data_IF_630271533360
#
_entry.id   IF_630271533360
#
_cell.length_a   1.000
_cell.length_b   1.000
_cell.length_c   1.000
_cell.angle_alpha   90.00
_cell.angle_beta   90.00
_cell.angle_gamma   90.00
#
_symmetry.space_group_name_H-M   'P 1'
#
loop_
_entity.id
_entity.type
_entity.pdbx_description
1 polymer ?
#
# COMPACT_ATOMS: atom_id res chain seq x y z
N UNK A 1 14.76 -23.05 6.00
CA UNK A 1 14.54 -21.99 7.13
C UNK A 1 14.48 -20.43 5.85
N UNK A 2 15.20 -20.61 5.31
CA UNK A 2 15.50 -19.41 4.60
C UNK A 2 13.72 -18.72 3.86
N UNK A 3 12.86 -19.46 3.73
CA UNK A 3 11.44 -18.41 4.15
C UNK A 3 11.10 -18.16 4.85
N UNK A 4 11.34 -18.61 6.13
CA UNK A 4 10.49 -18.50 7.33
C UNK A 4 11.62 -17.14 7.90
N UNK A 5 12.99 -16.94 7.46
CA UNK A 5 13.90 -15.57 7.55
C UNK A 5 13.57 -14.52 6.77
N UNK A 6 13.07 -14.69 5.77
CA UNK A 6 12.41 -13.74 4.60
C UNK A 6 11.17 -13.12 5.03
N UNK A 7 10.21 -13.77 5.70
CA UNK A 7 9.03 -13.34 6.35
C UNK A 7 9.55 -12.64 7.75
N UNK A 8 10.07 -12.79 8.61
CA UNK A 8 10.63 -12.42 9.77
C UNK A 8 11.46 -10.74 9.26
N UNK A 9 11.64 -10.67 8.05
CA UNK A 9 12.01 -9.35 7.85
C UNK A 9 11.26 -8.61 7.29
N UNK A 10 10.42 -9.48 6.40
CA UNK A 10 9.13 -8.68 5.91
C UNK A 10 8.71 -7.88 7.08
N UNK A 11 8.33 -8.71 8.55
CA UNK A 11 7.32 -8.14 9.57
C UNK A 11 8.13 -7.19 10.29
N UNK A 12 9.46 -7.52 10.54
CA UNK A 12 10.17 -6.20 10.53
C UNK A 12 10.28 -4.80 9.93
N UNK A 13 10.62 -4.57 8.45
CA UNK A 13 10.11 -4.21 7.60
C UNK A 13 8.95 -2.89 7.95
N UNK A 14 7.79 -3.85 7.99
CA UNK A 14 6.68 -3.44 7.50
C UNK A 14 6.12 -2.62 9.24
N UNK A 15 6.50 -3.10 10.43
CA UNK A 15 6.92 -2.44 11.67
C UNK A 15 7.71 -0.86 11.34
N UNK A 16 8.78 -0.97 10.71
CA UNK A 16 9.17 0.09 10.68
C UNK A 16 8.60 1.48 9.62
N UNK A 17 7.89 0.74 8.40
CA UNK A 17 7.09 1.13 7.37
C UNK A 17 6.10 1.95 8.38
N UNK A 18 5.27 1.72 9.28
CA UNK A 18 4.26 2.50 10.36
C UNK A 18 4.86 3.53 10.83
N UNK A 19 5.91 3.86 11.06
CA UNK A 19 6.81 5.22 11.92
C UNK A 19 5.82 5.96 10.80
N UNK A 20 6.16 6.77 9.58
CA UNK A 20 6.07 8.02 8.47
C UNK A 20 4.30 8.15 9.11
N UNK A 21 3.51 7.20 9.19
CA UNK A 21 2.00 7.60 9.32
C UNK A 21 1.87 7.47 10.85
N UNK A 22 2.15 7.18 11.51
CA UNK A 22 2.14 8.22 13.14
C UNK A 22 2.71 8.82 13.05
N UNK A 23 3.77 9.49 12.58
CA UNK A 23 4.61 11.01 12.87
C UNK A 23 2.74 11.87 12.32
N UNK A 24 2.64 11.36 11.09
CA UNK A 24 1.95 12.61 10.09
C UNK A 24 0.40 12.26 10.96
N UNK A 25 -0.10 11.79 11.67
CA UNK A 25 -1.26 11.54 12.37
C UNK A 25 -0.21 12.51 13.69
N UNK A 26 0.66 12.02 14.39
CA UNK A 26 0.80 13.33 15.75
C UNK A 26 0.50 14.66 15.04
N UNK A 27 1.21 15.03 13.80
CA UNK A 27 1.37 16.65 13.13
C UNK A 27 -0.08 16.93 13.17
N UNK A 28 -0.92 16.00 12.48
CA UNK A 28 -2.16 16.87 12.53
C UNK A 28 -2.75 16.40 13.39
N UNK A 29 -2.80 15.58 15.33
CA UNK A 29 -3.12 15.88 16.29
C UNK A 29 -2.36 15.74 17.55
N UNK A 30 -2.11 17.24 17.00
CA UNK A 30 -0.75 17.54 18.05
C UNK A 30 -1.21 17.49 19.84
N UNK A 31 -2.05 17.63 19.97
CA UNK A 31 -2.51 17.27 21.55
C UNK A 31 -4.12 16.23 21.45
N UNK A 32 -4.28 15.11 20.51
CA UNK A 32 -4.73 14.09 20.26
C UNK A 32 -6.22 14.83 20.26
N UNK A 33 -7.16 13.86 20.16
CA UNK A 33 -8.74 14.15 20.36
C UNK A 33 -9.15 15.28 21.28
N UNK A 34 -9.48 16.85 20.70
CA UNK A 34 -9.74 17.88 21.26
C UNK A 34 -9.88 17.97 22.90
N UNK A 35 -11.01 16.88 23.23
CA UNK A 35 -11.60 16.45 24.56
C UNK A 35 -10.08 16.18 25.65
N UNK A 36 -8.97 15.35 24.89
CA UNK A 36 -7.89 15.10 25.50
C UNK A 36 -6.68 15.91 25.16
N UNK A 37 -6.73 17.22 24.94
CA UNK A 37 -5.85 18.18 25.00
C UNK A 37 -6.03 18.90 25.86
N UNK A 38 -7.38 19.02 26.52
CA UNK A 38 -7.74 20.03 27.56
C UNK A 38 -7.16 19.20 28.91
N UNK A 39 -7.44 17.76 28.88
CA UNK A 39 -6.83 16.89 30.41
C UNK A 39 -5.60 16.62 30.25
N UNK A 40 -4.71 17.07 29.39
CA UNK A 40 -3.53 16.58 29.07
C UNK A 40 -3.01 18.22 30.27
N UNK A 41 -3.49 19.05 30.29
CA UNK A 41 -3.12 20.38 31.11
C UNK A 41 -2.83 20.35 32.45
N UNK A 42 -3.56 18.96 32.84
CA UNK A 42 -3.41 18.68 34.53
C UNK A 42 -2.30 18.27 34.81
N UNK A 43 -1.49 18.73 36.08
CA UNK A 43 -0.35 18.47 35.97
C UNK A 43 -0.27 17.18 37.17
N UNK A 44 -1.02 16.80 37.14
CA UNK A 44 -0.85 14.68 37.49
C UNK A 44 -1.48 13.60 36.65
N UNK A 45 -2.42 14.49 35.68
CA UNK A 45 -3.15 12.93 34.79
C UNK A 45 -2.17 13.32 33.12
N UNK A 46 -1.75 14.38 33.46
CA UNK A 46 -1.10 14.95 31.41
C UNK A 46 -0.30 13.81 31.13
N UNK A 47 0.36 13.10 32.23
CA UNK A 47 1.41 12.07 31.74
C UNK A 47 0.59 10.46 31.37
N UNK A 48 -0.40 10.31 32.25
CA UNK A 48 -0.99 9.11 31.27
C UNK A 48 -2.03 9.90 30.51
N UNK A 49 -2.45 11.02 29.92
CA UNK A 49 -3.21 11.61 28.95
C UNK A 49 -2.24 11.28 27.80
N UNK A 50 -0.80 11.73 27.54
CA UNK A 50 0.14 11.62 27.13
C UNK A 50 0.41 10.10 26.38
N UNK A 51 0.38 9.11 27.24
CA UNK A 51 0.47 7.82 26.70
C UNK A 51 -0.91 7.60 26.06
N UNK A 52 -1.83 7.95 26.00
CA UNK A 52 -2.96 7.67 25.06
C UNK A 52 -3.22 8.18 24.10
N UNK A 53 -2.53 9.59 24.49
CA UNK A 53 -2.46 10.15 23.15
C UNK A 53 -1.65 9.30 22.05
N UNK A 54 -0.08 9.07 22.59
CA UNK A 54 1.04 8.38 21.68
C UNK A 54 0.26 6.91 21.44
N UNK A 55 -1.07 5.88 21.88
CA UNK A 55 -1.17 4.66 21.48
C UNK A 55 -2.16 5.18 20.51
N UNK A 56 -2.91 6.47 20.89
CA UNK A 56 -4.09 6.45 19.87
C UNK A 56 -3.10 7.02 18.23
N UNK A 57 -2.01 7.68 18.35
CA UNK A 57 -0.93 8.09 16.67
C UNK A 57 -0.75 6.95 16.48
N UNK A 58 -0.33 5.83 16.88
CA UNK A 58 0.01 4.64 16.80
C UNK A 58 -1.05 3.55 16.22
N UNK A 59 -2.18 3.79 16.85
CA UNK A 59 -3.58 2.80 16.55
C UNK A 59 -3.67 3.22 14.97
N UNK A 60 -4.31 4.95 14.96
CA UNK A 60 -4.34 5.28 13.49
C UNK A 60 -3.64 5.04 12.45
N UNK A 61 -2.10 5.23 12.78
CA UNK A 61 -1.48 5.54 11.96
C UNK A 61 -0.96 4.25 11.65
N UNK A 62 -0.94 2.89 12.29
CA UNK A 62 -0.64 1.88 12.11
C UNK A 62 -2.05 1.32 11.01
N UNK A 63 -3.30 1.71 11.50
CA UNK A 63 -4.87 1.44 10.23
C UNK A 63 -4.62 2.20 9.06
N UNK A 64 -4.00 3.45 9.20
CA UNK A 64 -3.89 4.25 7.94
C UNK A 64 -2.74 3.64 7.01
N UNK A 65 -1.78 3.25 7.46
CA UNK A 65 -0.81 2.22 6.84
C UNK A 65 -1.04 0.99 6.40
N UNK A 66 -1.85 0.15 6.87
CA UNK A 66 -2.58 -0.89 6.76
C UNK A 66 -3.61 -0.63 5.64
N UNK A 67 -4.23 0.04 5.85
CA UNK A 67 -5.46 0.27 4.50
C UNK A 67 -4.33 0.68 3.09
N UNK A 68 -3.58 1.41 3.17
CA UNK A 68 -2.73 2.00 1.91
C UNK A 68 -2.11 0.34 1.25
N UNK A 69 -1.70 0.08 2.12
CA UNK A 69 -0.55 -0.91 2.17
C UNK A 69 -1.32 -2.14 1.46
N UNK A 70 -2.30 -2.36 2.00
CA UNK A 70 -3.75 -3.40 1.47
C UNK A 70 -3.67 -2.82 -0.40
N UNK A 71 -4.29 -1.63 -0.74
CA UNK A 71 -4.95 -1.54 -1.76
C UNK A 71 -3.15 -1.83 -2.74
N UNK A 72 -2.30 -1.35 -2.72
CA UNK A 72 -0.86 -1.79 -3.33
C UNK A 72 0.04 -3.03 -3.74
N UNK A 73 -0.34 -3.97 -2.39
CA UNK A 73 -0.32 -5.35 -2.41
C UNK A 73 -1.23 -6.19 -3.22
N UNK A 74 -2.56 -5.47 -3.22
CA UNK A 74 -3.96 -6.19 -3.68
C UNK A 74 -3.70 -6.24 -5.22
N UNK A 75 -3.62 -5.83 -6.28
CA UNK A 75 -3.23 -6.42 -7.51
C UNK A 75 -1.82 -7.21 -7.30
N UNK A 76 -0.43 -7.33 -6.42
CA UNK A 76 0.30 -8.39 -6.75
C UNK A 76 -0.49 -9.62 -6.65
N UNK A 77 -1.20 -9.45 -5.64
CA UNK A 77 -1.52 -10.87 -4.90
C UNK A 77 -2.70 -11.47 -6.19
N UNK A 78 -3.21 -10.50 -6.65
CA UNK A 78 -4.36 -10.78 -7.77
C UNK A 78 -4.09 -11.52 -9.33
N UNK A 79 -2.98 -11.06 -9.71
CA UNK A 79 -2.00 -11.67 -10.44
C UNK A 79 -0.95 -13.28 -10.11
N UNK A 80 -0.93 -13.56 -8.83
CA UNK A 80 -0.70 -14.58 -8.61
C UNK A 80 -1.08 -15.38 -9.17
N UNK A 81 -2.49 -15.45 -8.42
CA UNK A 81 -3.58 -16.49 -8.46
C UNK A 81 -3.54 -16.96 -9.91
N UNK A 82 -3.10 -18.31 -9.96
CA UNK A 82 -3.32 -18.80 -11.70
C UNK A 82 -4.84 -19.45 -12.07
N UNK A 83 -5.79 -19.53 -10.79
CA UNK A 83 -6.64 -20.23 -10.94
C UNK A 83 -7.61 -18.93 -10.99
N UNK A 84 -8.10 -17.85 -10.01
CA UNK A 84 -8.30 -16.62 -10.44
C UNK A 84 -8.39 -16.01 -12.28
N UNK A 85 -6.59 -15.78 -12.37
CA UNK A 85 -6.63 -15.31 -13.52
C UNK A 85 -7.07 -16.07 -14.73
N UNK A 86 -7.03 -17.36 -14.58
CA UNK A 86 -7.43 -18.28 -15.37
C UNK A 86 -9.10 -18.38 -15.72
N UNK A 87 -10.13 -18.18 -14.46
CA UNK A 87 -10.95 -17.85 -14.44
C UNK A 87 -11.50 -16.42 -15.12
N UNK A 88 -10.35 -15.64 -14.68
CA UNK A 88 -10.84 -13.77 -15.35
C UNK A 88 -10.74 -14.41 -17.02
N UNK A 89 -9.41 -14.88 -17.61
CA UNK A 89 -8.98 -14.80 -18.69
C UNK A 89 -10.71 -16.08 -19.21
N UNK A 90 -10.21 -17.08 -18.80
CA UNK A 90 -11.59 -17.57 -19.38
C UNK A 90 -13.56 -17.21 -19.76
N UNK A 91 -13.35 -16.08 -18.40
CA UNK A 91 -14.57 -14.99 -18.67
C UNK A 91 -14.40 -14.50 -20.08
N UNK A 92 -13.05 -13.71 -20.18
CA UNK A 92 -12.65 -13.05 -20.72
C UNK A 92 -13.00 -12.84 -22.16
N UNK A 93 -12.35 -14.80 -22.61
CA UNK A 93 -12.54 -15.45 -23.56
C UNK A 93 -13.90 -15.72 -23.84
N UNK A 94 -14.95 -15.90 -22.72
CA UNK A 94 -16.30 -16.40 -23.36
C UNK A 94 -17.39 -15.09 -23.78
N UNK A 95 -16.74 -13.89 -23.41
CA UNK A 95 -17.19 -12.82 -23.68
C UNK A 95 -18.06 -12.23 -25.13
N UNK A 96 -18.64 -13.02 -25.84
CA UNK A 96 -19.52 -13.37 -26.46
C UNK A 96 -20.82 -14.08 -25.85
N UNK A 97 -20.94 -14.80 -24.75
CA UNK A 97 -22.26 -14.85 -23.67
C UNK A 97 -23.54 -14.20 -23.97
N UNK A 98 -23.43 -12.94 -23.88
CA UNK A 98 -23.89 -11.49 -24.14
C UNK A 98 -23.80 -10.62 -25.72
N UNK A 99 -24.31 -11.01 -26.65
CA UNK A 99 -24.08 -10.23 -27.59
C UNK A 99 -24.77 -9.02 -27.68
N UNK A 100 -24.54 -8.08 -27.71
CA UNK A 100 -24.89 -6.86 -28.14
C UNK A 100 -25.92 -6.49 -29.28
N UNK A 101 -26.88 -6.33 -29.34
CA UNK A 101 -28.02 -6.35 -30.77
C UNK A 101 -27.84 -4.94 -30.36
N UNK A 102 -28.37 -4.32 -31.81
CA UNK A 102 -28.87 -2.74 -31.77
C UNK A 102 -30.13 -2.80 -31.82
N UNK A 103 -30.92 -3.74 -31.67
CA UNK A 103 -32.20 -4.04 -30.88
C UNK A 103 -32.14 -3.87 -29.51
N UNK A 104 -31.07 -3.94 -29.21
CA UNK A 104 -31.65 -4.05 -27.12
C UNK A 104 -31.44 -2.66 -26.73
N UNK A 105 -32.79 -2.62 -25.47
CA UNK A 105 -33.10 -1.47 -24.80
C UNK A 105 -31.55 -0.71 -24.09
N UNK A 106 -31.46 0.30 -24.51
CA UNK A 106 -30.19 1.51 -23.84
C UNK A 106 -29.67 0.70 -22.31
N UNK A 107 -30.51 0.91 -21.72
CA UNK A 107 -30.22 0.05 -20.40
C UNK A 107 -29.46 -1.40 -20.60
N UNK A 108 -30.09 -2.72 -21.24
CA UNK A 108 -29.54 -3.43 -21.38
C UNK A 108 -28.60 -3.48 -21.96
N UNK A 109 -28.10 -2.68 -23.27
CA UNK A 109 -26.95 -3.01 -23.88
C UNK A 109 -25.75 -2.12 -22.83
N UNK A 110 -26.26 -1.42 -22.28
CA UNK A 110 -25.02 -0.56 -20.89
C UNK A 110 -24.62 -1.69 -20.21
N UNK A 111 -25.81 -2.84 -19.50
CA UNK A 111 -25.29 -3.98 -18.78
C UNK A 111 -24.69 -4.61 -19.66
N UNK A 112 -25.17 -5.11 -20.94
CA UNK A 112 -24.07 -6.19 -21.32
C UNK A 112 -22.72 -5.89 -21.85
N UNK A 113 -22.38 -4.69 -21.91
CA UNK A 113 -21.17 -4.01 -21.81
C UNK A 113 -20.10 -4.24 -21.23
N UNK A 114 -20.75 -4.00 -19.69
CA UNK A 114 -20.56 -4.04 -18.39
C UNK A 114 -19.80 -5.22 -18.16
N UNK A 115 -20.47 -5.80 -18.51
CA UNK A 115 -20.66 -7.51 -17.22
C UNK A 115 -19.26 -7.88 -18.48
N UNK A 116 -19.25 -7.80 -20.04
CA UNK A 116 -18.62 -8.10 -21.10
C UNK A 116 -17.14 -6.86 -20.64
N UNK A 117 -17.18 -6.21 -20.05
CA UNK A 117 -15.76 -5.76 -19.83
C UNK A 117 -15.70 -5.99 -18.02
N UNK A 118 -16.24 -6.37 -17.24
CA UNK A 118 -15.93 -6.63 -16.05
C UNK A 118 -14.86 -6.91 -15.24
N UNK A 119 -14.69 -8.45 -16.03
CA UNK A 119 -13.29 -8.93 -15.43
C UNK A 119 -12.15 -8.14 -15.71
N UNK A 120 -11.95 -7.94 -16.94
CA UNK A 120 -10.52 -7.01 -17.06
C UNK A 120 -10.88 -5.69 -16.71
N UNK A 121 -11.63 -4.77 -16.78
CA UNK A 121 -12.11 -3.80 -15.79
C UNK A 121 -11.46 -3.88 -14.09
N UNK A 122 -11.60 -4.87 -13.62
CA UNK A 122 -11.34 -5.03 -12.13
C UNK A 122 -10.22 -5.27 -11.96
N UNK A 123 -9.18 -5.75 -13.04
CA UNK A 123 -7.66 -6.09 -13.08
C UNK A 123 -7.09 -4.44 -13.22
N UNK A 124 -7.89 -3.99 -14.37
CA UNK A 124 -6.90 -2.30 -14.60
C UNK A 124 -7.18 -1.56 -13.20
N UNK A 125 -8.27 -1.43 -13.13
CA UNK A 125 -8.95 -0.46 -11.66
C UNK A 125 -8.08 -1.14 -10.49
N UNK A 126 -7.97 -2.64 -10.40
CA UNK A 126 -6.67 -2.27 -8.75
C UNK A 126 -5.17 -1.88 -9.07
N UNK A 127 -4.82 -1.99 -10.37
CA UNK A 127 -3.59 -1.01 -10.64
C UNK A 127 -3.85 0.13 -10.60
N UNK A 128 -5.05 0.71 -10.93
CA UNK A 128 -5.22 2.00 -10.71
C UNK A 128 -5.22 2.69 -9.36
N UNK A 129 -6.06 2.22 -8.65
CA UNK A 129 -6.17 2.12 -7.08
C UNK A 129 -5.12 2.12 -6.20
N UNK A 130 -4.41 1.17 -6.54
CA UNK A 130 -2.55 1.19 -6.31
C UNK A 130 -1.89 2.38 -6.53
N UNK A 131 -1.91 2.88 -7.85
CA UNK A 131 -1.33 3.91 -7.93
C UNK A 131 -1.83 5.31 -7.31
N UNK A 132 -2.63 5.05 -6.71
CA UNK A 132 -3.91 6.51 -6.09
C UNK A 132 -2.65 6.13 -4.90
N UNK A 133 -3.15 4.88 -4.46
CA UNK A 133 -2.03 4.43 -3.03
C UNK A 133 -0.90 4.83 -2.93
N UNK A 134 0.05 4.83 -3.86
CA UNK A 134 1.22 5.36 -3.96
C UNK A 134 1.58 6.72 -4.10
N UNK A 135 0.41 7.47 -4.53
CA UNK A 135 0.63 8.60 -4.70
C UNK A 135 0.24 9.62 -3.38
N UNK A 136 -0.54 8.86 -2.65
CA UNK A 136 -0.93 9.10 -0.74
C UNK A 136 0.36 9.06 -0.13
N UNK A 137 0.61 7.81 -0.21
CA UNK A 137 1.75 7.29 0.53
C UNK A 137 3.44 8.18 0.18
N UNK A 138 3.46 8.23 -0.82
CA UNK A 138 4.75 9.10 -1.34
C UNK A 138 4.11 10.72 -0.66
N UNK A 139 3.33 11.16 -0.56
CA UNK A 139 2.75 12.23 -0.12
C UNK A 139 2.95 12.20 1.57
N UNK A 140 2.42 10.92 2.11
CA UNK A 140 2.18 10.85 3.57
C UNK A 140 4.07 10.95 4.09
N UNK A 141 5.03 9.96 2.96
CA UNK A 141 6.44 9.94 3.38
C UNK A 141 7.39 11.08 3.05
N UNK A 142 6.73 12.18 2.56
CA UNK A 142 7.50 13.22 1.99
C UNK A 142 7.52 14.23 3.30
N UNK A 143 6.25 14.08 4.08
CA UNK A 143 5.85 15.11 4.99
C UNK A 143 6.79 14.43 6.21
N UNK A 144 7.20 12.83 6.43
CA UNK A 144 7.32 12.64 7.66
C UNK A 144 9.08 12.44 7.34
N UNK A 145 9.56 11.88 6.03
CA UNK A 145 10.88 12.17 5.85
C UNK A 145 11.37 13.12 4.69
N UNK A 146 11.31 14.65 4.96
CA UNK A 146 11.19 15.50 3.74
C UNK A 146 12.99 15.55 3.24
N UNK A 147 12.90 15.65 2.05
CA UNK A 147 14.22 15.49 1.24
C UNK A 147 15.04 16.61 1.53
N UNK A 148 14.43 17.67 1.64
CA UNK A 148 14.93 19.29 2.06
C UNK A 148 14.54 19.92 3.32
N UNK A 149 15.15 20.35 4.36
CA UNK A 149 14.40 21.19 4.94
C UNK A 149 13.42 22.34 4.65
N UNK A 150 12.63 22.48 5.24
CA UNK A 150 11.45 23.49 4.95
C UNK A 150 11.05 23.32 3.77
N UNK A 151 9.75 24.29 3.72
CA UNK A 151 9.30 24.44 2.37
C UNK A 151 9.62 24.50 0.68
N UNK A 152 11.15 24.48 1.03
CA UNK A 152 11.97 24.86 -0.45
C UNK A 152 12.40 23.53 -1.26
N UNK A 153 11.31 22.54 -1.19
CA UNK A 153 11.79 21.06 -1.79
C UNK A 153 11.90 21.38 -3.25
N UNK A 154 10.95 21.76 -3.90
CA UNK A 154 10.99 21.87 -5.29
C UNK A 154 11.70 22.89 -6.04
N UNK A 155 12.23 24.51 -4.99
CA UNK A 155 12.95 25.49 -5.59
C UNK A 155 14.58 24.70 -5.59
N UNK A 156 14.64 23.78 -4.51
CA UNK A 156 15.95 23.06 -4.37
C UNK A 156 16.36 22.22 -5.93
N UNK A 157 15.25 21.47 -6.15
CA UNK A 157 15.81 20.69 -7.26
C UNK A 157 15.35 21.33 -8.58
N UNK A 158 14.71 22.76 -8.88
CA UNK A 158 14.62 23.34 -10.08
C UNK A 158 16.22 24.22 -10.06
N UNK A 159 16.88 24.49 -8.55
CA UNK A 159 17.93 25.41 -8.80
C UNK A 159 19.19 24.16 -9.02
N UNK A 160 19.09 23.00 -8.96
CA UNK A 160 20.03 21.97 -9.19
C UNK A 160 20.94 22.10 -7.79
N UNK A 161 20.05 22.01 -6.65
CA UNK A 161 21.05 22.49 -5.39
C UNK A 161 21.24 20.95 -4.89
N UNK A 162 21.98 19.74 -5.54
CA UNK A 162 22.31 18.40 -4.71
C UNK A 162 22.70 18.38 -3.23
N UNK A 163 23.29 19.16 -3.07
CA UNK A 163 24.04 19.07 -1.77
C UNK A 163 23.00 19.27 -0.54
N UNK A 164 21.82 20.20 -1.29
CA UNK A 164 21.05 20.88 -0.15
C UNK A 164 20.15 19.72 0.50
N UNK A 165 20.02 17.99 -0.69
CA UNK A 165 19.02 16.90 -0.59
C UNK A 165 19.59 16.48 0.88
N UNK A 166 19.25 16.02 1.81
CA UNK A 166 19.09 14.74 2.49
C UNK A 166 19.21 13.73 1.97
N UNK A 167 19.88 13.00 1.17
CA UNK A 167 19.63 11.78 0.41
C UNK A 167 19.61 10.39 1.64
N UNK A 168 19.89 10.24 3.22
CA UNK A 168 19.02 9.68 4.36
C UNK A 168 17.52 9.83 3.61
N UNK A 169 17.06 10.87 3.64
CA UNK A 169 15.54 10.64 4.16
C UNK A 169 15.24 10.28 2.62
N UNK A 170 15.76 10.83 1.23
CA UNK A 170 15.04 10.35 0.06
C UNK A 170 15.30 8.63 0.26
N UNK A 171 16.44 8.24 0.60
CA UNK A 171 16.74 6.48 0.57
C UNK A 171 15.77 5.93 1.55
N UNK A 172 15.55 6.66 2.21
CA UNK A 172 14.38 6.48 4.03
C UNK A 172 12.99 6.15 2.97
N UNK A 173 12.56 7.27 2.41
CA UNK A 173 11.43 7.65 1.46
C UNK A 173 10.90 6.70 0.79
N UNK A 174 12.14 6.02 -0.24
CA UNK A 174 11.96 5.20 -1.51
C UNK A 174 11.78 3.50 -0.97
N UNK A 175 12.60 3.45 0.34
CA UNK A 175 12.62 2.29 1.20
C UNK A 175 11.54 2.01 1.71
N UNK A 176 10.77 2.89 2.63
CA UNK A 176 9.53 2.58 2.71
C UNK A 176 8.47 2.35 1.53
N UNK A 177 7.88 2.79 0.88
CA UNK A 177 7.29 2.74 -0.33
C UNK A 177 7.60 1.64 -1.02
N UNK A 178 8.37 1.10 -1.09
CA UNK A 178 8.88 -0.05 -1.83
C UNK A 178 8.57 -1.35 -1.01
N UNK A 179 9.99 -1.48 0.00
CA UNK A 179 10.61 -2.38 0.55
C UNK A 179 9.51 -3.54 0.98
N UNK A 180 7.98 -3.11 0.99
CA UNK A 180 6.83 -4.04 1.61
C UNK A 180 6.87 -5.16 0.31
N UNK A 181 6.10 -4.42 -0.75
CA UNK A 181 6.13 -4.78 -1.95
C UNK A 181 7.17 -5.88 -2.85
N UNK A 182 8.29 -5.17 -2.37
CA UNK A 182 9.56 -6.02 -2.88
C UNK A 182 9.37 -7.54 -2.09
N UNK A 183 9.32 -7.47 -0.59
CA UNK A 183 9.27 -8.87 -0.17
C UNK A 183 8.43 -9.70 0.03
N UNK A 184 6.63 -9.12 -0.08
CA UNK A 184 5.73 -10.02 -0.57
C UNK A 184 6.05 -10.68 -2.28
N UNK A 185 6.57 -9.97 -2.99
CA UNK A 185 6.73 -10.63 -4.17
C UNK A 185 8.39 -11.72 -3.60
N UNK A 186 9.20 -11.39 -3.39
CA UNK A 186 10.07 -12.29 -2.74
C UNK A 186 9.28 -13.24 -2.41
N UNK A 187 8.61 -13.56 -1.48
CA UNK A 187 8.08 -14.55 -0.81
C UNK A 187 7.38 -15.55 -1.49
N UNK A 188 6.41 -14.66 -2.52
CA UNK A 188 5.56 -15.41 -3.91
C UNK A 188 6.85 -15.85 -4.62
N UNK A 189 7.67 -15.46 -4.58
CA UNK A 189 8.98 -16.18 -5.56
C UNK A 189 9.28 -17.19 -4.84
N UNK A 190 10.34 -17.47 -3.50
CA UNK A 190 10.36 -18.39 -2.97
C UNK A 190 9.62 -19.60 -2.54
N UNK A 191 8.46 -19.00 -2.66
CA UNK A 191 6.68 -20.30 -2.11
C UNK A 191 6.87 -20.89 -3.94
N UNK A 192 7.25 -20.12 -4.74
CA UNK A 192 6.91 -20.87 -5.86
C UNK A 192 8.28 -21.91 -6.29
N UNK A 193 9.39 -21.44 -6.04
CA UNK A 193 10.53 -22.44 -6.07
C UNK A 193 10.37 -23.78 -5.02
N UNK A 194 10.01 -23.36 -4.14
CA UNK A 194 9.67 -24.58 -2.83
C UNK A 194 8.80 -25.50 -3.29
N UNK A 195 7.75 -25.38 -4.08
CA UNK A 195 6.84 -26.44 -4.85
C UNK A 195 7.45 -26.53 -5.60
N UNK A 196 8.36 -25.97 -6.97
CA UNK A 196 9.04 -26.89 -7.97
C UNK A 196 9.48 -27.83 -7.54
N UNK A 197 10.95 -27.51 -6.27
CA UNK A 197 11.65 -28.38 -5.96
C UNK A 197 11.32 -29.43 -5.46
N UNK A 198 9.58 -29.32 -4.93
CA UNK A 198 8.95 -30.82 -4.01
C UNK A 198 8.33 -31.44 -5.14
N UNK A 199 8.30 -31.14 -6.37
CA UNK A 199 7.80 -31.55 -7.19
C UNK A 199 8.63 -32.52 -8.11
N UNK A 200 9.97 -32.46 -8.00
CA UNK A 200 11.26 -32.78 -9.00
C UNK A 200 11.68 -34.06 -7.72
N UNK A 201 11.19 -33.62 -6.36
CA UNK A 201 11.89 -34.94 -5.38
C UNK A 201 10.64 -36.07 -5.30
N UNK A 202 10.05 -36.12 -5.80
CA UNK A 202 8.86 -36.82 -6.02
C UNK A 202 8.70 -38.00 -7.04
N UNK A 203 9.38 -37.29 -8.27
CA UNK A 203 9.60 -37.85 -9.97
C UNK A 203 10.94 -38.53 -9.67
N UNK A 204 11.80 -38.37 -8.43
CA UNK A 204 12.93 -38.54 -8.51
C UNK A 204 12.96 -40.16 -7.04
#
# INVERSE_FOLDING_TARGET
MLYWVVFAVIIYFCYLNISPYVQVVGILTPNGVPVLGFLQRLPLLGWLFGLFSLGFNVFVGTLLWLVLQSIQIFPIVLRRDRVFMRAVISEADSHSKYAIRDSDDPTLRMLKRWYNTFPTLTVSRARFAALCAYAVDFVICLVAFPPVAGDKFLFTLMAGQLNRINWGNVVSLLLTIYVVELGVRLLFWLSQVRFYLRLTKQEA
#
